data_IF_254630127280
#
_entry.id   IF_254630127280
#
_cell.length_a   1.000
_cell.length_b   1.000
_cell.length_c   1.000
_cell.angle_alpha   90.00
_cell.angle_beta   90.00
_cell.angle_gamma   90.00
#
_symmetry.space_group_name_H-M   'P 1'
#
loop_
_entity.id
_entity.type
_entity.pdbx_description
1 polymer ?
#
# COMPACT_ATOMS: atom_id res chain seq x y z
N UNK A 1 -7.78 26.16 -35.07
CA UNK A 1 -7.86 24.93 -35.11
C UNK A 1 -8.58 24.36 -33.72
N UNK A 2 -9.94 23.37 -34.18
CA UNK A 2 -10.55 23.04 -33.03
C UNK A 2 -9.56 21.67 -31.69
N UNK A 3 -9.92 21.96 -30.71
CA UNK A 3 -8.85 20.93 -29.73
C UNK A 3 -9.40 19.31 -30.39
N UNK A 4 -8.54 18.99 -30.26
CA UNK A 4 -8.66 17.51 -30.63
C UNK A 4 -9.73 16.39 -29.65
N UNK A 5 -11.02 16.04 -30.24
CA UNK A 5 -11.56 15.16 -29.82
C UNK A 5 -10.90 14.37 -28.97
N UNK A 6 -10.85 13.71 -28.01
CA UNK A 6 -10.20 12.90 -27.54
C UNK A 6 -10.50 11.40 -27.77
N UNK A 7 -10.35 10.53 -28.44
CA UNK A 7 -11.19 9.22 -28.65
C UNK A 7 -10.81 8.13 -27.58
N UNK A 8 -11.88 8.59 -27.02
CA UNK A 8 -12.13 7.48 -26.54
C UNK A 8 -12.36 6.01 -26.79
N UNK A 9 -10.59 4.97 -26.53
CA UNK A 9 -10.44 4.10 -26.97
C UNK A 9 -12.16 2.87 -26.24
N UNK A 10 -12.67 2.54 -27.56
CA UNK A 10 -13.82 1.61 -26.83
C UNK A 10 -13.05 0.59 -27.01
N UNK A 11 -12.23 0.02 -26.22
CA UNK A 11 -12.38 -1.40 -25.72
C UNK A 11 -13.77 -2.56 -25.92
N UNK A 12 -14.00 -3.15 -26.86
CA UNK A 12 -14.89 -3.86 -27.31
C UNK A 12 -14.86 -4.76 -25.93
N UNK A 13 -15.48 -4.60 -24.71
CA UNK A 13 -15.52 -5.42 -23.56
C UNK A 13 -16.17 -6.80 -23.62
N UNK A 14 -17.58 -6.61 -24.43
CA UNK A 14 -18.64 -7.72 -25.18
C UNK A 14 -17.97 -8.27 -26.02
N UNK A 15 -17.62 -9.61 -26.00
CA UNK A 15 -16.46 -10.54 -26.94
C UNK A 15 -17.45 -11.96 -27.58
N UNK A 16 -18.24 -11.67 -28.33
CA UNK A 16 -18.87 -13.14 -29.62
C UNK A 16 -20.44 -13.23 -28.19
N UNK A 17 -21.25 -11.73 -28.36
CA UNK A 17 -22.08 -11.79 -27.30
C UNK A 17 -22.31 -12.33 -25.86
N UNK A 18 -20.97 -12.27 -25.29
CA UNK A 18 -20.87 -12.95 -23.86
C UNK A 18 -20.61 -11.44 -23.15
N UNK A 19 -20.88 -11.21 -21.81
CA UNK A 19 -20.34 -10.92 -21.00
C UNK A 19 -18.88 -10.74 -20.60
N UNK A 20 -18.46 -9.60 -19.92
CA UNK A 20 -16.98 -9.74 -19.69
C UNK A 20 -16.83 -10.45 -18.84
N UNK A 21 -15.76 -11.25 -18.71
CA UNK A 21 -15.63 -12.43 -17.74
C UNK A 21 -14.40 -12.07 -16.67
N UNK A 22 -13.32 -11.57 -17.23
CA UNK A 22 -12.14 -11.19 -16.39
C UNK A 22 -12.84 -9.73 -15.91
N UNK A 23 -12.16 -9.37 -14.51
CA UNK A 23 -12.57 -8.85 -13.59
C UNK A 23 -11.48 -7.00 -14.37
N UNK A 24 -10.74 -7.13 -14.87
CA UNK A 24 -10.58 -5.85 -15.32
C UNK A 24 -11.57 -5.71 -16.70
N UNK A 25 -11.58 -6.46 -17.09
CA UNK A 25 -12.75 -5.84 -18.53
C UNK A 25 -13.96 -5.76 -17.81
N UNK A 26 -14.67 -6.68 -16.69
CA UNK A 26 -15.94 -6.18 -16.00
C UNK A 26 -15.68 -4.71 -15.26
N UNK A 27 -14.42 -4.62 -14.67
CA UNK A 27 -14.15 -2.98 -13.84
C UNK A 27 -14.03 -1.97 -15.59
N UNK A 28 -13.68 -2.22 -16.73
CA UNK A 28 -13.77 -1.06 -17.39
C UNK A 28 -15.08 -1.34 -17.97
N UNK A 29 -16.49 -2.54 -17.99
CA UNK A 29 -17.52 -2.13 -18.70
C UNK A 29 -18.71 -1.14 -17.47
N UNK A 30 -18.05 -1.03 -16.37
CA UNK A 30 -18.61 -0.46 -15.01
C UNK A 30 -18.31 1.12 -14.90
N UNK A 31 -17.01 1.66 -15.73
CA UNK A 31 -16.12 2.67 -15.31
C UNK A 31 -16.79 4.04 -15.36
N UNK A 32 -17.61 4.18 -16.10
CA UNK A 32 -18.57 5.43 -16.70
C UNK A 32 -19.88 5.36 -15.78
N UNK A 33 -20.45 4.16 -15.12
CA UNK A 33 -21.83 4.38 -14.57
C UNK A 33 -21.54 4.05 -13.03
N UNK A 34 -20.43 3.55 -12.36
CA UNK A 34 -20.18 3.23 -11.36
C UNK A 34 -19.12 4.49 -10.85
N UNK A 35 -19.00 4.56 -9.51
CA UNK A 35 -17.74 5.30 -8.85
C UNK A 35 -16.53 4.58 -8.86
N UNK A 36 -15.83 5.48 -9.07
CA UNK A 36 -14.44 4.90 -9.55
C UNK A 36 -14.16 4.24 -7.88
N UNK A 37 -12.99 3.06 -7.93
CA UNK A 37 -13.05 2.54 -6.60
C UNK A 37 -12.21 2.80 -5.24
N UNK A 38 -11.74 4.02 -5.45
CA UNK A 38 -10.86 5.11 -4.87
C UNK A 38 -11.58 6.48 -4.26
N UNK A 39 -13.17 6.00 -4.82
CA UNK A 39 -14.41 7.27 -4.31
C UNK A 39 -14.69 7.09 -2.98
N UNK A 40 -15.20 7.88 -2.28
CA UNK A 40 -15.65 7.99 -0.94
C UNK A 40 -16.19 7.19 -0.31
N UNK A 41 -17.78 6.99 -1.15
CA UNK A 41 -18.64 5.59 -1.19
C UNK A 41 -18.13 4.28 -1.41
N UNK A 42 -17.04 4.04 -2.29
CA UNK A 42 -16.52 3.09 -2.49
C UNK A 42 -15.59 2.42 -1.09
N UNK A 43 -15.00 3.14 -0.33
CA UNK A 43 -14.09 3.09 0.69
C UNK A 43 -15.20 3.06 1.68
N UNK A 44 -15.92 3.84 1.89
CA UNK A 44 -17.19 3.57 3.18
C UNK A 44 -17.78 2.44 3.14
N UNK A 45 -18.13 1.67 1.63
CA UNK A 45 -18.96 0.44 1.89
C UNK A 45 -17.74 -0.55 2.08
N UNK A 46 -16.66 -0.65 1.42
CA UNK A 46 -15.71 -1.73 1.85
C UNK A 46 -14.95 -1.54 3.07
N UNK A 47 -14.64 -0.41 4.06
CA UNK A 47 -14.70 -0.58 5.07
C UNK A 47 -15.73 -1.06 6.37
N UNK A 48 -16.94 -0.49 5.87
CA UNK A 48 -18.08 -1.39 6.52
C UNK A 48 -17.98 -2.49 6.32
N UNK A 49 -18.24 -3.41 5.15
CA UNK A 49 -17.96 -4.61 4.71
C UNK A 49 -17.10 -5.42 5.14
N UNK A 50 -15.68 -4.78 5.78
CA UNK A 50 -14.64 -5.37 6.20
C UNK A 50 -15.02 -6.02 7.98
N UNK A 51 -15.09 -4.38 8.50
CA UNK A 51 -15.80 -4.65 9.81
C UNK A 51 -16.89 -5.54 10.18
N UNK A 52 -17.92 -5.79 9.25
CA UNK A 52 -19.01 -6.73 9.50
C UNK A 52 -17.82 -7.93 9.27
N UNK A 53 -17.51 -8.52 8.44
CA UNK A 53 -16.41 -9.74 8.41
C UNK A 53 -15.96 -10.14 9.28
N UNK A 54 -15.45 -8.58 10.66
CA UNK A 54 -14.42 -9.12 11.29
C UNK A 54 -12.68 -8.93 10.91
N UNK A 55 -12.47 -8.34 9.55
CA UNK A 55 -11.56 -7.86 9.29
C UNK A 55 -10.63 -6.72 9.24
N UNK A 56 -9.41 -6.22 10.21
CA UNK A 56 -9.37 -5.31 10.73
C UNK A 56 -7.46 -4.98 10.20
N UNK A 57 -6.78 -4.80 10.96
CA UNK A 57 -5.28 -4.42 10.65
C UNK A 57 -4.45 -5.84 11.78
N UNK A 58 -5.39 -5.89 12.74
CA UNK A 58 -4.72 -7.15 13.43
C UNK A 58 -5.56 -8.90 12.78
N UNK A 59 -6.42 -8.66 12.44
CA UNK A 59 -7.02 -9.81 11.58
C UNK A 59 -6.99 -9.39 10.25
N UNK A 60 -6.33 -10.08 9.35
CA UNK A 60 -6.42 -10.02 8.01
C UNK A 60 -6.96 -11.05 7.14
N UNK A 61 -7.48 -11.73 7.75
CA UNK A 61 -7.92 -13.05 7.33
C UNK A 61 -9.47 -13.05 7.53
N UNK A 62 -9.84 -13.62 5.31
CA UNK A 62 -11.39 -13.67 5.67
C UNK A 62 -12.07 -14.82 6.12
N UNK A 63 -13.59 -14.65 6.83
CA UNK A 63 -14.10 -15.71 7.00
C UNK A 63 -14.49 -17.42 6.09
N UNK A 64 -13.90 -18.02 6.47
CA UNK A 64 -14.26 -19.62 5.35
C UNK A 64 -16.22 -19.29 4.27
N UNK A 65 -15.19 -19.27 3.20
CA UNK A 65 -17.13 -20.03 2.55
C UNK A 65 -18.01 -20.41 3.27
N UNK A 66 -19.51 -20.20 2.77
CA UNK A 66 -20.38 -21.01 3.43
C UNK A 66 -20.10 -22.27 3.16
N UNK A 67 -20.62 -23.16 3.87
CA UNK A 67 -20.68 -24.68 3.77
C UNK A 67 -21.68 -24.67 2.80
N UNK A 68 -21.60 -26.20 2.20
CA UNK A 68 -23.16 -26.63 1.28
C UNK A 68 -24.11 -26.62 1.88
N UNK A 69 -24.33 -26.97 3.02
CA UNK A 69 -25.84 -26.77 3.85
C UNK A 69 -26.19 -25.44 3.92
N UNK A 70 -25.22 -24.32 4.46
CA UNK A 70 -26.04 -23.16 4.49
C UNK A 70 -26.29 -22.49 3.02
N UNK A 71 -25.58 -22.73 1.93
CA UNK A 71 -26.19 -22.47 0.77
C UNK A 71 -27.36 -23.20 0.73
N UNK A 72 -27.66 -24.01 0.71
CA UNK A 72 -28.97 -24.86 0.50
C UNK A 72 -30.02 -24.43 1.39
N UNK A 73 -29.73 -23.69 2.21
CA UNK A 73 -30.75 -23.14 3.66
C UNK A 73 -31.21 -21.96 3.28
N UNK A 74 -30.21 -21.11 2.23
CA UNK A 74 -30.78 -19.51 2.23
C UNK A 74 -32.03 -19.71 1.62
N UNK A 75 -33.05 -18.95 1.90
CA UNK A 75 -34.21 -18.64 1.77
C UNK A 75 -34.17 -17.84 0.67
N UNK A 76 -34.98 -18.06 -0.90
CA UNK A 76 -35.12 -17.22 -1.73
C UNK A 76 -35.68 -16.13 -1.28
N UNK A 77 -34.99 -14.91 -1.05
CA UNK A 77 -34.92 -13.78 -0.91
C UNK A 77 -34.53 -12.97 -1.25
N UNK A 78 -36.20 -11.44 -2.15
CA UNK A 78 -35.75 -10.83 -3.29
C UNK A 78 -34.96 -9.65 -2.31
N UNK A 79 -34.20 -8.54 -3.44
CA UNK A 79 -33.69 -7.46 -3.13
C UNK A 79 -34.75 -6.69 -2.67
N UNK A 80 -36.09 -6.65 -3.02
CA UNK A 80 -37.29 -5.76 -1.93
C UNK A 80 -37.69 -6.00 -0.69
N UNK A 81 -37.47 -7.62 -0.80
CA UNK A 81 -38.28 -8.59 0.76
C UNK A 81 -36.84 -8.17 1.74
N UNK A 82 -35.40 -7.89 1.35
CA UNK A 82 -34.36 -7.68 2.83
C UNK A 82 -34.79 -6.32 2.91
N UNK A 83 -34.61 -5.26 1.63
CA UNK A 83 -34.62 -3.74 1.80
C UNK A 83 -35.88 -3.09 2.51
N UNK A 84 -37.29 -3.47 2.46
CA UNK A 84 -38.14 -2.99 2.97
C UNK A 84 -38.50 -3.80 4.23
N UNK A 85 -37.78 -4.84 4.96
CA UNK A 85 -37.92 -5.23 6.34
C UNK A 85 -37.39 -4.46 6.79
N UNK A 86 -37.39 -3.60 7.71
CA UNK A 86 -36.89 -2.50 8.56
C UNK A 86 -37.24 -2.91 10.23
N UNK A 87 -37.83 -4.36 10.48
CA UNK A 87 -38.00 -4.59 12.15
C UNK A 87 -36.88 -4.20 12.94
N UNK A 88 -35.27 -4.57 12.29
CA UNK A 88 -34.54 -4.58 13.08
C UNK A 88 -34.04 -3.26 13.38
N UNK A 89 -34.56 -2.43 13.04
CA UNK A 89 -34.09 -0.97 13.08
C UNK A 89 -35.16 -0.46 14.04
N UNK A 90 -36.22 -1.07 13.50
CA UNK A 90 -37.25 -0.32 14.52
C UNK A 90 -37.19 -0.62 16.38
N UNK A 91 -35.96 -1.62 16.86
CA UNK A 91 -36.02 -2.03 18.26
C UNK A 91 -34.87 -1.32 19.10
N UNK A 92 -34.50 -0.25 18.71
CA UNK A 92 -33.64 0.55 19.53
C UNK A 92 -32.86 1.80 19.06
N UNK A 93 -33.60 2.75 19.23
CA UNK A 93 -32.66 4.24 18.72
C UNK A 93 -31.47 4.60 19.44
N UNK A 94 -30.33 4.55 18.03
CA UNK A 94 -29.21 4.22 18.46
C UNK A 94 -29.13 6.09 19.11
N UNK A 95 -28.61 6.61 19.56
CA UNK A 95 -27.95 8.07 20.24
C UNK A 95 -27.27 8.36 19.59
N UNK A 96 -27.53 9.62 18.45
CA UNK A 96 -26.59 10.02 17.48
C UNK A 96 -25.33 10.53 18.24
N UNK A 97 -24.22 10.02 18.31
CA UNK A 97 -22.97 10.77 18.41
C UNK A 97 -21.93 10.81 17.05
N UNK A 98 -21.37 12.20 16.54
CA UNK A 98 -21.00 12.61 15.68
C UNK A 98 -19.16 11.89 15.27
N UNK A 99 -18.71 11.16 16.21
CA UNK A 99 -18.20 9.81 16.10
C UNK A 99 -18.07 8.63 16.34
N UNK A 100 -17.51 7.71 15.35
CA UNK A 100 -17.87 6.56 15.45
C UNK A 100 -16.54 6.00 16.21
N UNK A 101 -17.00 5.43 17.28
CA UNK A 101 -16.29 4.76 18.60
C UNK A 101 -16.52 3.73 18.48
N UNK A 102 -15.72 2.78 18.91
CA UNK A 102 -15.88 1.49 18.49
C UNK A 102 -17.07 0.35 19.13
N UNK A 103 -18.00 0.93 19.76
CA UNK A 103 -19.20 1.02 20.95
C UNK A 103 -20.10 0.83 19.80
N UNK A 104 -20.04 1.78 18.99
CA UNK A 104 -21.43 2.39 17.57
C UNK A 104 -21.14 1.28 16.93
N UNK A 105 -19.46 1.38 16.42
CA UNK A 105 -19.20 -0.12 15.38
C UNK A 105 -19.84 -1.55 15.51
N UNK A 106 -19.47 -2.00 17.21
CA UNK A 106 -20.31 -3.25 17.25
C UNK A 106 -21.65 -2.85 17.38
N UNK A 107 -22.51 -1.92 18.00
CA UNK A 107 -23.79 -1.96 17.80
C UNK A 107 -24.24 -1.95 16.21
N UNK A 108 -23.81 -1.41 15.31
CA UNK A 108 -24.61 -1.44 13.43
C UNK A 108 -24.14 -3.54 13.59
N UNK A 109 -22.82 -3.51 13.77
CA UNK A 109 -22.54 -5.44 13.47
C UNK A 109 -23.38 -6.40 14.71
N UNK A 110 -23.82 -5.83 15.73
CA UNK A 110 -25.15 -6.20 16.68
C UNK A 110 -26.42 -6.64 15.66
N UNK A 111 -26.93 -5.20 15.00
CA UNK A 111 -27.90 -5.18 13.93
C UNK A 111 -27.66 -5.93 12.75
N UNK A 112 -26.48 -6.21 12.49
CA UNK A 112 -26.33 -6.55 10.96
C UNK A 112 -26.82 -8.22 11.51
N UNK A 113 -26.03 -8.67 11.93
CA UNK A 113 -26.36 -9.82 12.74
C UNK A 113 -27.80 -10.71 13.23
N UNK A 114 -28.39 -9.74 13.99
CA UNK A 114 -29.40 -9.96 14.11
C UNK A 114 -30.42 -10.43 13.05
N UNK A 115 -30.18 -8.93 12.00
CA UNK A 115 -31.36 -9.05 10.74
C UNK A 115 -31.29 -10.59 10.17
N UNK A 116 -29.78 -10.83 9.89
CA UNK A 116 -29.47 -12.07 9.59
C UNK A 116 -30.00 -13.38 10.39
N UNK A 117 -29.99 -13.01 11.14
CA UNK A 117 -30.49 -14.36 12.07
C UNK A 117 -32.25 -14.52 11.97
N UNK A 118 -32.82 -13.49 12.12
CA UNK A 118 -34.27 -13.54 11.17
C UNK A 118 -34.63 -14.29 10.21
N UNK A 119 -33.55 -13.96 8.94
CA UNK A 119 -33.46 -15.02 8.19
C UNK A 119 -33.09 -16.25 8.14
N UNK A 120 -32.60 -16.80 8.89
CA UNK A 120 -32.00 -18.15 9.23
C UNK A 120 -30.55 -17.97 8.46
N UNK A 121 -30.11 -16.76 8.98
CA UNK A 121 -29.02 -16.80 8.69
C UNK A 121 -27.59 -16.77 9.42
N UNK A 122 -26.55 -17.88 10.33
CA UNK A 122 -26.19 -17.41 11.69
C UNK A 122 -24.73 -16.82 11.54
N UNK A 123 -24.46 -16.41 10.20
CA UNK A 123 -22.79 -15.92 10.18
C UNK A 123 -22.99 -15.30 8.86
N UNK A 124 -22.22 -13.97 8.46
CA UNK A 124 -21.58 -13.02 7.53
C UNK A 124 -20.84 -13.69 7.10
N UNK A 125 -20.79 -14.23 6.16
CA UNK A 125 -19.27 -14.73 5.00
C UNK A 125 -20.04 -14.54 3.61
N UNK A 126 -19.09 -14.21 2.23
CA UNK A 126 -19.27 -14.26 1.14
C UNK A 126 -19.19 -15.62 0.64
N UNK A 127 -19.76 -16.39 -0.18
CA UNK A 127 -19.04 -17.31 -1.25
C UNK A 127 -17.70 -16.78 -2.16
N UNK A 128 -16.90 -17.15 -1.13
CA UNK A 128 -15.51 -16.37 -2.21
C UNK A 128 -14.98 -17.35 -3.56
N UNK A 129 -15.54 -18.52 -3.85
CA UNK A 129 -14.90 -19.73 -5.13
C UNK A 129 -16.66 -19.47 -5.84
N UNK A 130 -17.65 -18.49 -5.18
CA UNK A 130 -18.66 -18.47 -6.08
C UNK A 130 -18.56 -17.30 -6.77
N UNK A 131 -19.28 -17.17 -7.80
CA UNK A 131 -19.50 -15.72 -8.87
C UNK A 131 -20.59 -14.75 -8.15
N UNK A 132 -20.33 -13.53 -8.26
CA UNK A 132 -20.52 -12.28 -7.75
C UNK A 132 -22.12 -12.32 -7.97
N UNK A 133 -22.69 -12.75 -9.05
CA UNK A 133 -24.04 -13.22 -9.59
C UNK A 133 -24.85 -14.52 -8.47
N UNK A 134 -23.98 -15.30 -7.86
CA UNK A 134 -24.56 -16.49 -7.33
C UNK A 134 -25.45 -15.32 -6.13
N UNK A 135 -26.77 -16.50 -5.80
CA UNK A 135 -27.92 -15.99 -4.84
C UNK A 135 -27.26 -15.26 -3.89
N UNK A 136 -26.24 -16.36 -3.14
CA UNK A 136 -26.06 -15.89 -1.64
C UNK A 136 -24.96 -14.87 -1.67
N UNK A 137 -24.42 -14.65 -2.56
CA UNK A 137 -23.42 -13.13 -2.76
C UNK A 137 -23.97 -11.96 -2.99
N UNK A 138 -25.22 -12.07 -3.65
CA UNK A 138 -26.06 -11.10 -3.93
C UNK A 138 -27.38 -10.48 -2.61
N UNK A 139 -27.70 -12.03 -1.79
CA UNK A 139 -28.25 -11.53 -1.07
C UNK A 139 -27.24 -11.02 0.26
N UNK A 140 -26.21 -11.45 0.24
CA UNK A 140 -25.57 -11.04 1.14
C UNK A 140 -25.24 -9.29 0.94
N UNK A 141 -24.60 -9.20 -0.18
CA UNK A 141 -24.15 -7.64 -1.03
C UNK A 141 -25.49 -7.05 -0.22
N UNK A 142 -27.42 -7.17 -0.68
CA UNK A 142 -28.34 -6.25 -0.01
C UNK A 142 -28.45 -6.20 1.51
N UNK A 143 -28.02 -6.86 2.42
CA UNK A 143 -27.79 -7.04 4.18
C UNK A 143 -26.72 -5.63 3.56
N UNK A 144 -25.59 -6.00 3.62
CA UNK A 144 -24.62 -4.86 3.37
C UNK A 144 -24.74 -3.48 3.51
N UNK A 145 -25.94 -3.46 2.13
CA UNK A 145 -26.53 -2.20 1.60
C UNK A 145 -27.40 -1.51 2.62
N UNK A 146 -28.27 -2.56 3.27
CA UNK A 146 -29.51 -1.85 3.57
C UNK A 146 -29.13 -1.33 5.19
N UNK A 147 -27.72 -2.02 5.94
CA UNK A 147 -27.28 -1.89 7.07
C UNK A 147 -26.55 -0.53 6.37
N UNK A 148 -25.49 -0.60 5.36
CA UNK A 148 -24.33 0.61 5.85
C UNK A 148 -25.07 1.82 5.40
N UNK A 149 -26.93 1.96 4.70
CA UNK A 149 -27.27 3.35 4.47
C UNK A 149 -28.04 3.40 5.82
N UNK A 150 -28.86 2.77 7.05
CA UNK A 150 -29.18 2.84 7.69
C UNK A 150 -28.06 3.51 8.76
N UNK A 151 -26.75 2.91 8.56
CA UNK A 151 -25.66 3.75 9.69
C UNK A 151 -25.33 5.01 8.94
N UNK A 152 -25.43 5.30 7.91
CA UNK A 152 -24.84 6.69 6.95
C UNK A 152 -25.69 7.35 7.47
N UNK A 153 -27.41 7.29 7.32
CA UNK A 153 -28.84 8.04 7.81
C UNK A 153 -28.41 8.80 9.12
N UNK A 154 -27.82 7.73 10.22
CA UNK A 154 -27.68 7.87 11.45
C UNK A 154 -26.57 8.75 11.80
N UNK A 155 -25.58 8.89 10.47
CA UNK A 155 -24.25 10.13 10.92
C UNK A 155 -23.10 8.98 10.69
N UNK A 156 -22.90 7.87 10.66
CA UNK A 156 -21.87 6.94 10.02
C UNK A 156 -21.27 7.58 8.95
N UNK A 157 -19.82 7.66 8.47
CA UNK A 157 -19.27 8.03 7.44
C UNK A 157 -19.58 9.43 7.24
N UNK A 158 -20.02 10.19 8.00
CA UNK A 158 -20.16 11.71 7.79
C UNK A 158 -19.16 12.36 7.49
N UNK A 159 -17.65 11.31 7.58
CA UNK A 159 -16.10 12.51 7.21
C UNK A 159 -15.87 12.13 6.00
N UNK A 160 -16.58 10.75 5.30
CA UNK A 160 -15.91 10.61 4.18
C UNK A 160 -16.41 11.64 2.63
N UNK A 161 -17.27 12.11 2.88
CA UNK A 161 -17.42 13.29 2.34
C UNK A 161 -18.36 12.73 0.78
N UNK A 162 -19.16 11.94 0.99
CA UNK A 162 -19.74 11.09 0.23
C UNK A 162 -21.26 11.91 -0.85
N UNK A 163 -20.50 11.99 -2.13
CA UNK A 163 -21.74 12.41 -3.08
C UNK A 163 -22.91 11.23 -2.93
N UNK A 164 -24.43 12.42 -2.62
CA UNK A 164 -25.71 12.17 -2.60
C UNK A 164 -26.00 11.17 -4.08
N UNK A 165 -25.72 11.84 -5.19
CA UNK A 165 -25.89 11.56 -6.46
C UNK A 165 -25.15 10.16 -6.60
N UNK A 166 -24.20 9.59 -5.90
CA UNK A 166 -23.85 8.06 -5.84
C UNK A 166 -24.28 7.47 -5.31
N UNK A 167 -25.23 7.51 -3.97
CA UNK A 167 -25.56 6.90 -3.38
C UNK A 167 -27.05 6.27 -3.82
N UNK A 168 -27.09 6.06 -4.77
CA UNK A 168 -28.22 4.94 -4.97
C UNK A 168 -28.23 3.34 -4.52
N UNK A 169 -28.99 2.63 -4.29
CA UNK A 169 -29.43 1.63 -3.89
C UNK A 169 -28.48 0.23 -4.87
N UNK A 170 -29.07 0.80 -5.73
CA UNK A 170 -27.96 -0.44 -7.35
C UNK A 170 -26.48 -0.04 -7.17
N UNK A 171 -25.76 1.13 -6.90
CA UNK A 171 -24.73 1.46 -7.23
C UNK A 171 -24.21 1.28 -5.61
N UNK A 172 -25.21 0.84 -4.57
CA UNK A 172 -24.35 0.36 -3.78
C UNK A 172 -23.90 -0.92 -3.87
N UNK A 173 -25.13 -1.93 -3.75
CA UNK A 173 -24.83 -2.87 -4.07
C UNK A 173 -24.04 -3.43 -5.35
N UNK A 174 -23.68 -2.54 -6.75
CA UNK A 174 -22.90 -3.35 -7.47
C UNK A 174 -21.45 -2.72 -6.63
N UNK A 175 -20.86 -1.97 -5.71
CA UNK A 175 -19.65 -1.64 -5.09
C UNK A 175 -19.64 -2.97 -4.39
N UNK A 176 -20.17 -3.07 -3.66
CA UNK A 176 -19.61 -4.23 -2.55
C UNK A 176 -19.87 -5.57 -3.34
N UNK A 177 -20.90 -6.23 -4.61
CA UNK A 177 -20.34 -6.66 -5.75
C UNK A 177 -18.79 -6.50 -5.99
N UNK A 178 -18.63 -5.55 -6.64
CA UNK A 178 -17.28 -5.44 -7.27
C UNK A 178 -15.99 -5.50 -6.17
N UNK A 179 -16.50 -5.02 -4.65
CA UNK A 179 -15.47 -5.56 -3.92
C UNK A 179 -15.20 -6.91 -3.50
N UNK A 180 -16.37 -7.64 -3.42
CA UNK A 180 -16.14 -8.89 -3.73
C UNK A 180 -14.98 -9.43 -4.57
N UNK A 181 -15.40 -9.05 -5.97
CA UNK A 181 -15.03 -9.64 -6.75
C UNK A 181 -13.29 -9.74 -7.05
N UNK A 182 -12.70 -8.32 -6.39
CA UNK A 182 -11.30 -8.03 -5.67
C UNK A 182 -10.87 -8.55 -4.56
N UNK A 183 -11.31 -8.81 -3.89
CA UNK A 183 -11.02 -9.81 -2.66
C UNK A 183 -10.87 -11.22 -3.03
N UNK A 184 -12.19 -12.10 -3.92
CA UNK A 184 -12.32 -13.21 -3.84
C UNK A 184 -11.06 -13.66 -4.75
N UNK A 185 -10.91 -12.49 -5.49
CA UNK A 185 -9.87 -13.00 -6.64
C UNK A 185 -8.31 -12.93 -5.87
N UNK A 186 -7.83 -11.96 -5.17
CA UNK A 186 -7.10 -11.57 -3.77
C UNK A 186 -6.75 -13.29 -2.89
N UNK A 187 -7.99 -14.01 -2.81
CA UNK A 187 -7.85 -14.98 -2.08
C UNK A 187 -7.19 -15.88 -3.02
N UNK A 188 -7.94 -16.46 -3.63
CA UNK A 188 -7.89 -17.32 -4.79
C UNK A 188 -6.18 -17.15 -5.62
N UNK A 189 -5.63 -16.31 -5.38
CA UNK A 189 -4.61 -16.34 -5.80
C UNK A 189 -3.28 -16.13 -5.02
N UNK A 190 -3.81 -15.87 -3.46
CA UNK A 190 -3.07 -15.76 -2.29
C UNK A 190 -2.47 -14.40 -2.47
N UNK A 191 -2.90 -13.49 -2.70
CA UNK A 191 -2.41 -12.28 -2.89
C UNK A 191 -1.48 -11.66 -1.48
N UNK A 192 -2.48 -12.18 -0.43
CA UNK A 192 -2.01 -12.10 0.86
C UNK A 192 -0.28 -12.59 1.55
N UNK A 193 -0.33 -13.86 0.38
CA UNK A 193 1.03 -14.20 0.54
C UNK A 193 2.32 -12.92 0.87
N UNK A 194 3.05 -13.27 1.52
CA UNK A 194 4.16 -12.30 2.29
C UNK A 194 4.99 -12.22 1.30
N UNK A 195 5.83 -13.08 1.07
CA UNK A 195 6.27 -13.19 -0.24
C UNK A 195 6.03 -12.48 -1.96
N UNK A 196 4.62 -12.92 -2.09
CA UNK A 196 4.26 -12.47 -3.21
C UNK A 196 4.16 -10.84 -2.78
N UNK A 197 3.53 -10.15 -1.57
CA UNK A 197 3.31 -8.78 -1.36
C UNK A 197 4.95 -7.95 -1.53
N UNK A 198 5.45 -8.61 -0.96
CA UNK A 198 7.25 -8.50 -1.10
C UNK A 198 7.79 -7.77 -2.10
N UNK A 199 7.33 -9.11 -3.50
CA UNK A 199 7.63 -9.18 -5.05
C UNK A 199 7.23 -7.75 -5.35
N UNK A 200 5.80 -7.74 -4.94
CA UNK A 200 4.69 -6.81 -5.87
C UNK A 200 5.33 -5.49 -5.51
N UNK A 201 5.43 -4.87 -4.08
CA UNK A 201 6.01 -3.98 -4.01
C UNK A 201 7.40 -3.13 -4.03
N UNK A 202 8.12 -4.22 -4.07
CA UNK A 202 9.82 -4.33 -5.10
C UNK A 202 9.20 -4.07 -6.38
N UNK A 203 8.63 -4.62 -7.27
CA UNK A 203 8.27 -4.46 -8.42
C UNK A 203 7.43 -3.13 -8.78
N UNK A 204 6.36 -2.55 -8.07
CA UNK A 204 5.84 -1.29 -7.58
C UNK A 204 7.09 -0.19 -7.65
N UNK A 205 7.92 0.11 -6.87
CA UNK A 205 8.91 0.92 -6.90
C UNK A 205 9.90 0.91 -7.88
N UNK A 206 9.94 -0.51 -8.22
CA UNK A 206 10.66 -0.82 -9.87
C UNK A 206 10.25 0.48 -11.09
N UNK A 207 8.99 -0.11 -11.09
CA UNK A 207 7.88 0.51 -12.14
C UNK A 207 7.83 1.78 -11.67
N UNK A 208 7.69 2.55 -10.46
CA UNK A 208 7.86 4.18 -10.43
C UNK A 208 8.77 4.78 -11.51
N UNK A 209 9.75 4.17 -10.86
CA UNK A 209 11.23 4.71 -11.88
C UNK A 209 10.96 4.81 -13.22
N UNK A 210 10.62 3.72 -14.15
CA UNK A 210 10.56 3.71 -15.36
C UNK A 210 9.12 4.69 -16.09
N UNK A 211 8.25 5.33 -15.55
CA UNK A 211 7.20 6.04 -16.15
C UNK A 211 7.57 7.48 -16.15
N UNK A 212 8.16 7.70 -15.10
CA UNK A 212 9.30 8.98 -14.31
C UNK A 212 10.13 9.80 -15.49
N UNK A 213 11.09 8.68 -16.38
CA UNK A 213 11.93 9.15 -17.40
C UNK A 213 11.29 10.11 -18.51
N UNK A 214 9.98 10.00 -18.37
CA UNK A 214 9.68 11.71 -19.44
C UNK A 214 9.27 12.93 -17.81
N UNK A 215 10.13 13.83 -18.56
CA UNK A 215 10.64 14.85 -17.87
C UNK A 215 10.40 15.41 -16.57
N UNK A 216 10.04 14.89 -15.57
CA UNK A 216 9.91 15.62 -14.49
C UNK A 216 9.22 14.59 -13.32
N UNK A 217 9.92 13.59 -12.49
CA UNK A 217 9.30 13.10 -11.49
C UNK A 217 10.59 12.64 -10.69
N UNK A 218 11.90 13.35 -10.83
CA UNK A 218 12.98 12.92 -9.49
C UNK A 218 12.09 12.61 -7.91
N UNK A 219 12.20 11.50 -7.16
CA UNK A 219 12.12 11.24 -5.98
C UNK A 219 11.17 9.80 -6.39
N UNK A 220 11.06 8.30 -6.37
CA UNK A 220 10.54 7.56 -5.85
C UNK A 220 10.86 6.22 -5.65
N UNK A 221 12.62 6.34 -5.59
CA UNK A 221 13.48 4.89 -5.44
C UNK A 221 13.79 5.49 -4.31
N UNK A 222 13.70 4.54 -2.79
CA UNK A 222 14.11 4.76 -1.94
C UNK A 222 15.85 5.01 -1.65
N UNK A 223 16.41 4.07 -2.35
CA UNK A 223 18.37 4.40 -2.67
C UNK A 223 18.52 5.37 -3.01
N UNK A 224 17.36 6.10 -4.08
CA UNK A 224 17.98 7.52 -4.94
C UNK A 224 17.64 8.71 -3.59
N UNK A 225 16.22 8.22 -2.84
CA UNK A 225 16.16 9.42 -2.50
C UNK A 225 17.20 9.50 -1.26
N UNK A 226 17.54 8.19 -0.65
CA UNK A 226 18.80 8.67 0.07
C UNK A 226 20.07 9.32 -0.12
N UNK A 227 20.35 8.84 -1.15
CA UNK A 227 21.54 9.21 -2.27
C UNK A 227 21.16 10.86 -2.19
N UNK A 228 19.68 11.62 -2.53
CA UNK A 228 19.98 12.75 -2.97
C UNK A 228 19.99 13.74 -1.33
N UNK A 229 19.14 12.47 -0.07
CA UNK A 229 19.59 13.98 0.91
C UNK A 229 21.27 13.68 1.42
N UNK A 230 21.75 12.21 1.42
CA UNK A 230 23.64 12.45 1.67
C UNK A 230 24.24 13.49 0.29
N UNK A 231 23.94 13.45 -0.51
CA UNK A 231 24.20 14.74 -1.72
C UNK A 231 24.40 15.77 -1.06
N UNK A 232 22.96 16.02 -0.89
CA UNK A 232 22.54 17.48 -0.16
C UNK A 232 23.20 18.19 1.28
N UNK A 233 23.52 16.91 1.88
CA UNK A 233 23.83 17.02 3.34
C UNK A 233 25.66 17.54 3.03
N UNK A 234 26.46 16.48 2.26
CA UNK A 234 27.76 16.87 1.96
C UNK A 234 28.05 18.46 1.09
N UNK A 235 26.99 18.80 0.15
CA UNK A 235 27.20 19.94 -0.48
C UNK A 235 27.04 21.03 1.02
N UNK A 236 25.97 20.92 1.44
CA UNK A 236 25.61 22.02 2.44
C UNK A 236 26.54 22.54 3.42
N UNK A 237 26.77 21.07 4.28
CA UNK A 237 27.49 21.40 5.40
C UNK A 237 28.90 20.56 5.39
N UNK A 238 29.85 20.14 4.38
CA UNK A 238 31.16 19.48 4.61
C UNK A 238 31.88 20.37 3.55
N UNK A 239 33.22 20.41 3.33
CA UNK A 239 33.83 21.14 2.75
C UNK A 239 34.43 20.18 1.94
N UNK A 240 33.83 18.97 1.41
CA UNK A 240 34.51 17.96 0.65
C UNK A 240 33.68 18.26 -1.14
N UNK A 241 34.34 17.33 -2.05
CA UNK A 241 33.26 17.20 -3.37
C UNK A 241 32.52 16.15 -3.13
N UNK A 242 31.47 16.50 -2.75
CA UNK A 242 30.19 14.90 -3.32
C UNK A 242 30.76 14.56 -3.66
N UNK A 243 30.80 14.50 -4.94
CA UNK A 243 31.09 13.29 -6.07
C UNK A 243 32.73 12.65 -5.67
N UNK A 244 33.42 13.37 -5.13
CA UNK A 244 34.70 11.91 -4.44
C UNK A 244 34.34 11.40 -3.74
N UNK A 245 32.57 11.41 -2.49
CA UNK A 245 32.63 10.46 -1.35
C UNK A 245 31.17 9.68 -1.99
N UNK A 246 30.50 10.08 -2.78
CA UNK A 246 29.42 9.56 -3.03
C UNK A 246 29.16 9.75 -4.70
N UNK A 247 29.77 9.85 -5.55
CA UNK A 247 29.66 9.75 -6.93
C UNK A 247 28.37 9.24 -7.49
N UNK A 248 27.63 8.02 -7.17
CA UNK A 248 26.77 7.43 -7.54
C UNK A 248 25.28 6.76 -6.46
N UNK A 249 24.31 6.52 -6.78
CA UNK A 249 23.68 5.76 -5.94
C UNK A 249 23.55 4.53 -5.30
N UNK A 250 24.76 3.74 -6.14
CA UNK A 250 25.20 2.43 -5.53
C UNK A 250 26.07 2.35 -4.40
N UNK A 251 26.24 4.13 -3.82
CA UNK A 251 26.38 4.55 -2.31
C UNK A 251 25.70 4.35 -1.55
N UNK A 252 24.51 3.81 -1.79
CA UNK A 252 23.36 3.58 -0.70
C UNK A 252 22.98 2.39 -0.68
N UNK A 253 23.41 1.81 0.74
CA UNK A 253 22.47 0.35 0.78
C UNK A 253 21.13 -0.09 0.62
N UNK A 254 20.82 -1.26 0.30
CA UNK A 254 19.16 -1.44 0.06
C UNK A 254 18.74 -1.26 1.80
N UNK A 255 17.09 -1.77 1.42
CA UNK A 255 16.89 -1.74 2.70
C UNK A 255 15.94 -3.12 2.50
N UNK A 256 15.92 -4.09 3.53
CA UNK A 256 14.63 -4.45 3.86
C UNK A 256 13.76 -4.21 4.11
N UNK A 257 12.71 -4.24 3.07
CA UNK A 257 11.35 -3.56 3.47
C UNK A 257 10.23 -4.67 3.52
N UNK A 258 9.46 -4.80 4.74
CA UNK A 258 8.19 -5.96 4.77
C UNK A 258 7.24 -5.06 4.96
N UNK A 259 5.98 -5.64 4.53
CA UNK A 259 4.68 -4.92 5.00
C UNK A 259 4.32 -4.58 6.09
N UNK A 260 4.08 -3.45 6.03
CA UNK A 260 3.58 -2.86 7.76
C UNK A 260 4.93 -2.98 8.87
N UNK A 261 5.86 -2.83 8.55
CA UNK A 261 6.98 -2.56 9.00
C UNK A 261 6.99 -0.56 8.64
N UNK A 262 7.35 -0.27 10.00
CA UNK A 262 8.17 1.44 10.08
C UNK A 262 9.14 1.21 10.30
N UNK A 263 9.88 0.20 10.40
CA UNK A 263 11.46 0.12 10.86
C UNK A 263 12.20 -0.95 9.97
N UNK A 264 12.71 -0.32 8.85
CA UNK A 264 13.95 -0.97 7.98
C UNK A 264 14.35 -1.20 8.44
N UNK A 265 15.35 -2.45 7.94
CA UNK A 265 16.61 -3.48 8.34
C UNK A 265 17.49 -3.03 7.17
N UNK A 266 18.45 -2.36 7.77
CA UNK A 266 19.82 -1.77 6.34
C UNK A 266 20.40 -3.30 6.10
N UNK A 267 20.41 -3.41 4.58
CA UNK A 267 21.51 -4.17 4.35
C UNK A 267 22.85 -3.90 3.78
N UNK A 268 23.43 -4.80 4.82
CA UNK A 268 25.22 -4.52 4.66
C UNK A 268 25.71 -4.69 3.25
N UNK A 269 26.55 -4.06 2.38
CA UNK A 269 27.31 -4.29 1.75
C UNK A 269 28.92 -4.79 1.71
N UNK A 270 28.85 -6.24 1.12
CA UNK A 270 30.02 -6.63 1.25
C UNK A 270 31.43 -5.78 0.71
N UNK A 271 31.18 -5.30 -0.56
CA UNK A 271 32.42 -4.49 -0.63
C UNK A 271 33.04 -3.02 -0.14
N UNK A 272 31.85 -2.54 0.91
CA UNK A 272 32.35 -1.23 1.85
C UNK A 272 33.17 -1.58 2.97
N UNK A 273 34.20 -0.61 2.62
CA UNK A 273 34.88 -0.29 3.60
C UNK A 273 34.44 -0.27 5.18
N UNK A 274 34.69 -0.74 6.56
CA UNK A 274 34.19 0.05 7.74
C UNK A 274 33.83 1.13 8.16
N UNK A 275 35.35 1.89 7.55
CA UNK A 275 35.72 3.45 7.48
C UNK A 275 34.34 4.23 6.86
N UNK A 276 34.26 4.13 5.70
CA UNK A 276 33.30 4.64 5.24
C UNK A 276 32.09 4.19 4.95
N UNK A 277 31.31 3.11 5.59
CA UNK A 277 30.18 2.73 6.46
C UNK A 277 29.93 3.61 7.58
N UNK A 278 31.03 4.16 8.38
CA UNK A 278 30.75 4.94 9.39
C UNK A 278 30.61 6.27 8.83
N UNK A 279 31.31 6.61 7.90
CA UNK A 279 30.87 7.87 7.36
C UNK A 279 29.89 8.84 6.91
N UNK A 280 29.41 7.48 6.14
CA UNK A 280 27.78 7.62 5.43
C UNK A 280 26.65 7.30 6.79
N UNK A 281 27.28 6.75 7.65
CA UNK A 281 26.66 7.13 8.86
C UNK A 281 26.43 8.42 9.62
N UNK A 282 27.25 9.18 10.08
CA UNK A 282 27.57 10.34 10.40
C UNK A 282 27.20 11.60 9.38
N UNK A 283 26.94 11.00 7.94
CA UNK A 283 26.04 11.83 6.83
C UNK A 283 24.59 11.77 7.11
N UNK A 284 24.06 10.41 7.74
CA UNK A 284 22.48 10.50 7.90
C UNK A 284 22.16 11.08 9.65
N UNK A 285 23.03 10.94 10.19
CA UNK A 285 23.02 11.54 11.73
C UNK A 285 22.35 13.32 11.01
N UNK A 286 23.98 13.81 10.17
CA UNK A 286 23.74 15.55 9.85
C UNK A 286 22.51 15.64 9.11
N UNK A 287 21.95 14.96 8.09
CA UNK A 287 20.87 15.13 7.24
C UNK A 287 19.85 15.18 8.26
N UNK A 288 19.61 14.27 9.58
CA UNK A 288 18.84 14.07 10.71
C UNK A 288 18.37 15.41 10.96
N UNK A 289 20.10 15.80 11.65
CA UNK A 289 19.79 17.21 12.57
C UNK A 289 19.05 18.66 11.82
N UNK A 290 20.03 18.65 10.75
CA UNK A 290 19.52 19.70 9.81
C UNK A 290 17.64 19.82 9.42
N UNK A 291 16.76 18.26 9.24
CA UNK A 291 15.63 18.37 9.03
C UNK A 291 14.98 18.57 10.05
N UNK A 292 15.47 18.29 11.32
CA UNK A 292 14.70 18.70 12.94
C UNK A 292 14.64 19.88 12.98
N UNK A 293 15.63 20.88 12.93
CA UNK A 293 15.64 22.01 12.32
C UNK A 293 14.95 22.73 11.68
N UNK A 294 14.77 22.91 10.25
CA UNK A 294 14.04 23.01 9.43
C UNK A 294 12.47 23.06 9.28
N UNK A 295 12.35 21.80 9.50
CA UNK A 295 10.89 20.98 9.96
C UNK A 295 10.68 21.04 11.50
N UNK A 296 9.28 20.26 11.55
CA UNK A 296 9.10 19.30 12.83
C UNK A 296 10.01 18.83 12.99
N UNK A 297 10.25 18.39 14.27
CA UNK A 297 10.92 16.53 14.59
C UNK A 297 9.82 15.34 14.21
N UNK A 298 8.80 15.62 14.59
CA UNK A 298 7.52 14.57 14.10
C UNK A 298 7.36 14.35 12.61
N UNK A 299 7.97 15.49 11.52
CA UNK A 299 8.12 15.13 10.31
C UNK A 299 9.59 14.62 10.22
N UNK A 300 10.43 15.20 10.74
CA UNK A 300 11.84 14.13 10.35
C UNK A 300 12.05 12.92 10.58
N UNK A 301 11.38 12.21 11.93
CA UNK A 301 11.43 11.10 11.89
C UNK A 301 10.72 10.15 11.70
N UNK A 302 10.00 10.97 10.69
CA UNK A 302 9.24 9.79 9.39
C UNK A 302 9.96 9.87 8.27
N UNK A 303 10.80 9.99 7.92
CA UNK A 303 11.89 10.53 6.82
C UNK A 303 12.65 9.02 6.79
N UNK A 304 12.62 8.68 5.32
CA UNK A 304 13.04 7.19 4.96
C UNK A 304 14.39 6.60 5.78
N UNK A 305 15.40 7.71 5.79
CA UNK A 305 17.12 7.67 6.13
C UNK A 305 16.73 7.65 7.76
N UNK A 306 15.59 8.00 8.71
CA UNK A 306 15.60 7.60 10.04
C UNK A 306 14.66 6.45 10.49
N UNK A 307 13.66 6.19 9.38
CA UNK A 307 13.25 4.72 9.76
C UNK A 307 13.97 3.61 9.22
N UNK A 308 15.18 3.73 9.40
CA UNK A 308 16.34 2.23 8.99
C UNK A 308 17.56 2.02 9.93
N UNK A 309 16.90 0.80 10.45
CA UNK A 309 17.67 0.27 11.91
C UNK A 309 18.72 -0.50 11.37
N UNK A 310 19.55 -1.00 12.09
CA UNK A 310 20.79 -1.89 11.86
C UNK A 310 20.44 -3.21 11.66
N UNK A 311 20.84 -3.71 10.17
CA UNK A 311 20.92 -5.13 9.98
C UNK A 311 22.02 -5.99 10.15
N UNK A 312 21.79 -7.01 9.93
CA UNK A 312 22.70 -8.22 10.03
C UNK A 312 22.97 -8.74 8.76
N UNK A 313 22.28 -8.44 7.96
CA UNK A 313 22.43 -9.23 6.52
C UNK A 313 22.93 -8.58 5.48
N UNK A 314 23.47 -9.28 4.16
CA UNK A 314 24.79 -8.89 3.62
C UNK A 314 23.84 -9.05 2.03
N UNK A 315 23.82 -8.13 1.52
CA UNK A 315 23.55 -8.62 -0.02
C UNK A 315 24.69 -8.97 -1.20
N UNK A 316 25.10 -10.44 -1.21
CA UNK A 316 26.20 -10.60 -2.08
C UNK A 316 26.19 -10.36 -3.39
N UNK A 317 24.81 -10.02 -4.03
CA UNK A 317 24.34 -9.08 -4.99
C UNK A 317 24.36 -7.46 -5.80
N UNK A 318 24.80 -6.82 -4.19
CA UNK A 318 24.87 -5.54 -4.32
C UNK A 318 25.95 -5.21 -6.14
N UNK A 319 25.33 -3.98 -6.33
CA UNK A 319 26.08 -3.30 -7.22
C UNK A 319 26.97 -2.38 -6.35
N UNK A 320 28.79 -2.76 -7.57
CA UNK A 320 29.64 -1.99 -6.38
C UNK A 320 29.71 -0.60 -6.89
N UNK A 321 29.96 0.37 -6.06
CA UNK A 321 30.18 1.84 -6.94
C UNK A 321 31.16 2.23 -7.28
N UNK A 322 31.84 2.44 -8.56
CA UNK A 322 32.93 2.63 -9.16
C UNK A 322 33.50 4.45 -8.31
N UNK A 323 34.82 4.19 -8.84
CA UNK A 323 35.18 6.03 -8.52
C UNK A 323 35.35 6.25 -7.30
N UNK A 324 35.15 5.21 -6.22
CA UNK A 324 35.28 5.66 -5.02
C UNK A 324 37.23 5.65 -4.86
N UNK A 325 37.48 6.21 -3.93
CA UNK A 325 38.62 6.34 -2.75
C UNK A 325 39.19 4.96 -2.16
N UNK A 326 40.52 4.67 -2.63
CA UNK A 326 40.42 2.91 -2.55
C UNK A 326 39.94 2.53 -0.97
N UNK A 327 40.26 3.60 -0.08
CA UNK A 327 39.99 3.40 1.82
C UNK A 327 38.60 3.59 1.72
N UNK A 328 37.66 3.19 0.84
CA UNK A 328 36.21 3.22 0.49
C UNK A 328 35.95 1.46 0.27
N UNK A 329 36.33 1.02 0.10
CA UNK A 329 36.66 -0.66 -0.43
C UNK A 329 37.16 -1.38 0.78
N UNK A 330 36.54 -2.48 1.38
CA UNK A 330 37.07 -3.55 1.84
C UNK A 330 38.08 -4.20 1.80
N UNK A 331 39.06 -4.58 2.32
CA UNK A 331 40.63 -4.70 1.95
C UNK A 331 40.50 -6.20 1.58
N UNK A 332 39.65 -7.00 1.92
CA UNK A 332 39.05 -8.32 1.66
C UNK A 332 38.53 -8.59 0.47
N UNK A 333 37.29 -7.37 0.10
CA UNK A 333 36.45 -7.52 -1.23
C UNK A 333 38.05 -7.01 -2.32
N UNK A 334 38.81 -6.23 -2.27
CA UNK A 334 39.50 -5.69 -2.66
C UNK A 334 40.94 -7.04 -3.48
N UNK A 335 41.14 -7.43 -2.27
CA UNK A 335 42.19 -8.72 -2.14
C UNK A 335 41.70 -10.08 -3.48
N UNK A 336 39.96 -10.10 -2.96
CA UNK A 336 39.53 -11.26 -3.90
C UNK A 336 39.44 -10.98 -5.42
N UNK A 337 39.41 -9.47 -5.90
CA UNK A 337 39.20 -8.91 -6.94
C UNK A 337 40.87 -9.79 -8.04
N UNK A 338 40.81 -9.68 -9.57
CA UNK A 338 41.20 -9.44 -10.50
C UNK A 338 42.05 -8.18 -10.79
N UNK A 339 43.25 -8.21 -11.66
CA UNK A 339 44.08 -6.75 -12.31
C UNK A 339 42.57 -5.89 -12.78
N UNK A 340 41.99 -7.18 -13.60
CA UNK A 340 40.79 -5.98 -14.86
C UNK A 340 39.93 -5.24 -14.26
N UNK A 341 39.31 -6.68 -12.82
CA UNK A 341 38.13 -6.19 -11.77
C UNK A 341 38.81 -4.89 -11.54
N UNK A 342 40.10 -4.66 -10.37
CA UNK A 342 39.78 -3.40 -10.12
C UNK A 342 40.48 -2.35 -10.73
N UNK A 343 41.32 -2.39 -12.22
CA UNK A 343 40.80 -1.48 -13.28
C UNK A 343 39.49 -0.85 -13.70
N UNK A 344 38.55 -1.64 -13.96
CA UNK A 344 37.16 -1.87 -14.17
C UNK A 344 36.53 -0.59 -12.83
N UNK A 345 37.06 -0.76 -11.74
CA UNK A 345 36.41 -0.01 -10.65
C UNK A 345 37.47 1.55 -10.67
N UNK A 346 37.94 2.29 -11.63
CA UNK A 346 38.28 3.52 -11.79
C UNK A 346 39.03 4.21 -10.38
N UNK A 347 39.30 3.11 -9.07
CA UNK A 347 39.44 3.85 -8.09
C UNK A 347 40.30 4.74 -8.13
N UNK A 348 40.07 5.68 -6.93
CA UNK A 348 40.48 6.70 -6.55
C UNK A 348 41.88 6.73 -5.62
N UNK A 349 42.83 7.79 -5.59
CA UNK A 349 43.57 7.53 -4.48
C UNK A 349 42.58 7.94 -3.08
N UNK A 350 43.35 7.46 -2.18
CA UNK A 350 42.96 7.44 -0.71
C UNK A 350 42.88 8.75 -0.11
N UNK A 351 42.27 9.10 0.58
CA UNK A 351 41.01 10.01 0.87
C UNK A 351 41.63 10.27 2.65
N UNK A 352 41.37 11.23 3.55
CA UNK A 352 41.26 11.14 5.04
C UNK A 352 39.79 11.32 5.35
N UNK A 353 39.57 10.06 5.19
CA UNK A 353 38.02 9.94 6.06
C UNK A 353 37.71 9.94 7.42
N UNK A 354 38.56 9.93 8.12
CA UNK A 354 38.90 10.14 9.63
C UNK A 354 38.73 12.01 9.90
N UNK A 355 39.43 12.29 9.14
CA UNK A 355 39.29 14.03 8.98
C UNK A 355 37.94 14.74 8.54
N UNK A 356 37.13 13.79 7.43
CA UNK A 356 35.65 14.35 6.99
C UNK A 356 34.98 14.07 8.24
N UNK A 357 35.14 12.62 9.06
CA UNK A 357 34.06 12.18 10.05
C UNK A 357 34.27 13.46 11.58
N UNK A 358 35.31 13.95 11.58
CA UNK A 358 35.65 15.38 12.55
C UNK A 358 35.23 16.22 12.23
N UNK A 359 34.78 16.53 11.01
CA UNK A 359 34.60 17.54 10.50
C UNK A 359 32.69 17.32 10.76
N UNK A 360 32.36 16.16 10.38
CA UNK A 360 31.08 15.88 10.84
C UNK A 360 30.69 16.11 12.70
N UNK A 361 31.61 15.54 12.95
CA UNK A 361 31.38 15.81 14.80
C UNK A 361 31.20 16.91 15.47
N UNK A 362 32.54 17.98 14.69
CA UNK A 362 32.40 19.30 15.14
C UNK A 362 30.89 20.34 14.82
N UNK A 363 30.00 19.92 13.58
CA UNK A 363 29.04 20.56 13.45
C UNK A 363 27.45 19.70 14.14
#
# INVERSE_FOLDING_TARGET
MPPAQNRRRTNHIWKRGSPPTSIKSLNASVASTLPSQNAAISRSLAAFTRMLLGVDQSNKAYPMTPSPEELQQLANLTQPEIMMDQLVFALNPTSASATLNDKEMIEYKNRFMADLQNHNIHRFTFAWDLPDSHHWNRTMAVFVVKHWRYAREHGAFKNYGINSSHNTEMNCISLVLRWLRGRAEDIRLNRGDTQKLLLRERARKRRTHAIVLGDSAEFDYPMIQLFNYRQETIKRHLKVDPMLIMPDADCCSDTEWYPDQVKFKRVGLKWRSQQYENLIRQIDGLSFNYKATVDTPALAITRFDQCRIPGTSFNPKAAVCCGLPENCYNAVFLSGLTYEHKKSLDIKPVVDLDQICEEIRNL
#
